data_IF_092152196205
#
_entry.id   IF_092152196205
#
_cell.length_a   1.000
_cell.length_b   1.000
_cell.length_c   1.000
_cell.angle_alpha   90.00
_cell.angle_beta   90.00
_cell.angle_gamma   90.00
#
_symmetry.space_group_name_H-M   'P 1'
#
loop_
_entity.id
_entity.type
_entity.pdbx_description
1 polymer ?
#
# COMPACT_ATOMS: atom_id res chain seq x y z
N UNK A 1 33.76 16.97 -37.59
CA UNK A 1 35.11 16.30 -36.00
C UNK A 1 35.08 14.68 -35.88
N UNK A 2 35.98 15.02 -35.53
CA UNK A 2 37.12 14.10 -34.13
C UNK A 2 36.30 12.69 -34.05
N UNK A 3 36.85 11.60 -34.27
CA UNK A 3 36.93 10.36 -34.17
C UNK A 3 37.35 10.18 -32.47
N UNK A 4 36.35 9.46 -31.74
CA UNK A 4 36.84 9.48 -29.80
C UNK A 4 38.40 8.93 -30.28
N UNK A 5 38.82 9.10 -29.01
CA UNK A 5 40.39 8.38 -28.39
C UNK A 5 39.79 7.43 -27.25
N UNK A 6 39.40 6.41 -27.15
CA UNK A 6 39.33 4.90 -26.73
C UNK A 6 40.53 5.28 -25.65
N UNK A 7 40.48 5.61 -24.20
CA UNK A 7 41.30 5.44 -23.14
C UNK A 7 41.51 3.89 -22.89
N UNK A 8 42.97 3.28 -23.10
CA UNK A 8 43.34 2.29 -22.53
C UNK A 8 43.17 1.98 -21.62
N UNK A 9 42.63 0.86 -20.65
CA UNK A 9 42.93 0.48 -19.36
C UNK A 9 43.69 -0.59 -19.14
N UNK A 10 44.78 -0.63 -18.80
CA UNK A 10 45.61 -1.54 -18.25
C UNK A 10 44.94 -3.21 -17.49
N UNK A 11 45.07 -4.08 -17.81
CA UNK A 11 44.59 -5.03 -17.32
C UNK A 11 45.44 -5.25 -15.88
N UNK A 12 44.49 -5.02 -14.68
CA UNK A 12 45.06 -5.74 -13.47
C UNK A 12 44.46 -7.19 -13.54
N UNK A 13 45.84 -7.82 -13.34
CA UNK A 13 45.73 -9.26 -12.94
C UNK A 13 45.51 -9.29 -11.24
N UNK A 14 44.26 -10.02 -11.34
CA UNK A 14 43.42 -10.26 -9.80
C UNK A 14 43.38 -11.99 -9.84
N UNK A 15 43.95 -12.34 -8.73
CA UNK A 15 44.25 -13.82 -8.75
C UNK A 15 43.13 -14.53 -8.10
N UNK A 16 42.57 -15.36 -8.70
CA UNK A 16 41.99 -15.93 -8.13
C UNK A 16 41.55 -16.84 -6.93
N UNK A 17 41.34 -16.10 -5.95
CA UNK A 17 41.59 -16.64 -4.58
C UNK A 17 39.27 -17.27 -4.80
N UNK A 18 39.03 -18.49 -5.01
CA UNK A 18 37.95 -19.52 -4.46
C UNK A 18 38.20 -19.60 -3.21
N UNK A 19 37.79 -18.49 -2.33
CA UNK A 19 36.89 -19.05 -0.86
C UNK A 19 35.73 -19.62 -1.09
N UNK A 20 35.37 -20.88 -0.56
CA UNK A 20 34.13 -21.09 -0.66
C UNK A 20 33.58 -20.35 0.64
N UNK A 21 32.70 -19.10 0.61
CA UNK A 21 32.26 -18.09 1.99
C UNK A 21 30.24 -18.49 1.50
N UNK A 22 30.46 -19.89 0.55
CA UNK A 22 28.90 -19.71 0.84
C UNK A 22 27.82 -20.00 2.26
N UNK A 23 28.39 -19.64 3.52
CA UNK A 23 28.05 -19.85 4.83
C UNK A 23 27.48 -18.47 5.37
N UNK A 24 28.05 -17.35 4.70
CA UNK A 24 27.60 -16.14 5.46
C UNK A 24 26.45 -15.20 5.13
N UNK A 25 26.05 -15.42 3.84
CA UNK A 25 24.33 -15.40 3.70
C UNK A 25 22.95 -15.98 4.50
N UNK A 26 23.48 -16.95 5.32
CA UNK A 26 22.38 -17.67 6.09
C UNK A 26 22.09 -16.90 7.50
N UNK A 27 22.87 -16.01 7.92
CA UNK A 27 22.87 -15.78 8.78
C UNK A 27 21.37 -14.49 9.36
N UNK A 28 21.52 -13.56 8.03
CA UNK A 28 20.50 -12.42 8.17
C UNK A 28 19.18 -12.48 8.49
N UNK A 29 18.61 -13.89 8.48
CA UNK A 29 17.01 -13.63 8.54
C UNK A 29 17.06 -14.41 10.30
N UNK A 30 16.20 -13.44 10.46
CA UNK A 30 16.14 -14.05 12.27
C UNK A 30 15.10 -15.06 12.53
N UNK A 31 16.01 -16.35 12.49
CA UNK A 31 14.51 -17.46 12.42
C UNK A 31 14.36 -18.01 13.85
N UNK A 32 15.47 -17.59 14.74
CA UNK A 32 15.74 -18.78 16.45
C UNK A 32 15.46 -17.75 17.17
N UNK A 33 15.09 -16.58 17.73
CA UNK A 33 15.09 -16.09 18.80
C UNK A 33 13.80 -15.56 20.02
N UNK A 34 12.86 -15.27 18.96
CA UNK A 34 11.42 -15.11 19.73
C UNK A 34 10.18 -16.14 19.05
N UNK A 35 9.72 -17.15 19.35
CA UNK A 35 8.61 -17.92 19.06
C UNK A 35 7.50 -16.89 18.97
N UNK A 36 7.13 -16.04 19.08
CA UNK A 36 6.75 -14.62 18.56
C UNK A 36 6.41 -14.11 17.41
N UNK A 37 8.40 -13.78 17.23
CA UNK A 37 8.74 -12.66 16.47
C UNK A 37 8.31 -13.05 15.02
N UNK A 38 8.39 -13.95 14.09
CA UNK A 38 8.05 -14.32 12.75
C UNK A 38 6.58 -14.21 12.73
N UNK A 39 5.61 -14.76 14.20
CA UNK A 39 4.24 -14.63 13.98
C UNK A 39 3.64 -12.75 13.21
N UNK A 40 4.34 -12.21 14.40
CA UNK A 40 3.89 -10.92 13.85
C UNK A 40 4.65 -9.95 13.00
N UNK A 41 5.43 -10.85 12.17
CA UNK A 41 6.37 -9.95 11.06
C UNK A 41 4.77 -10.72 10.26
N UNK A 42 4.69 -12.05 10.01
CA UNK A 42 4.00 -12.64 8.96
C UNK A 42 2.25 -11.67 8.93
N UNK A 43 1.80 -11.77 10.16
CA UNK A 43 0.72 -10.74 10.32
C UNK A 43 0.81 -9.55 9.60
N UNK A 44 1.99 -8.78 10.27
CA UNK A 44 2.15 -7.29 10.02
C UNK A 44 2.23 -7.35 8.43
N UNK A 45 2.98 -8.20 7.78
CA UNK A 45 2.85 -8.36 6.07
C UNK A 45 1.97 -8.47 5.37
N UNK A 46 0.80 -9.53 5.81
CA UNK A 46 -0.38 -9.70 5.40
C UNK A 46 -0.81 -8.55 5.22
N UNK A 47 -1.00 -7.51 6.64
CA UNK A 47 -2.22 -6.30 6.68
C UNK A 47 -1.54 -5.49 5.89
N UNK A 48 -0.07 -5.37 5.22
CA UNK A 48 0.17 -4.54 4.56
C UNK A 48 -0.26 -4.43 3.10
N UNK A 49 0.29 -5.70 2.89
CA UNK A 49 -0.52 -6.46 1.66
C UNK A 49 -2.20 -5.86 1.40
N UNK A 50 -2.83 -6.71 2.01
CA UNK A 50 -4.45 -6.63 2.23
C UNK A 50 -4.82 -4.91 1.96
N UNK A 51 -3.90 -4.10 2.32
CA UNK A 51 -4.23 -2.68 2.25
C UNK A 51 -3.72 -2.07 0.91
N UNK A 52 -3.00 -2.80 -0.06
CA UNK A 52 -2.54 -2.25 -1.15
C UNK A 52 -3.71 -2.33 -1.79
N UNK A 53 -4.83 -3.19 -2.27
CA UNK A 53 -5.69 -3.37 -2.60
C UNK A 53 -6.99 -2.37 -2.27
N UNK A 54 -7.06 -1.60 -1.42
CA UNK A 54 -7.59 -0.85 -0.48
C UNK A 54 -8.88 -0.05 -0.89
N UNK A 55 -9.46 0.69 -0.73
CA UNK A 55 -10.84 1.38 -1.79
C UNK A 55 -10.38 2.75 -1.86
N UNK A 56 -9.60 3.12 -1.15
CA UNK A 56 -8.49 4.50 -2.01
C UNK A 56 -7.74 4.29 -2.64
N UNK A 57 -7.05 3.06 -2.88
CA UNK A 57 -6.80 2.68 -4.22
C UNK A 57 -7.34 2.62 -5.68
N UNK A 58 -9.03 2.50 -5.54
CA UNK A 58 -9.27 2.06 -6.44
C UNK A 58 -10.34 3.81 -7.34
N UNK A 59 -8.97 3.97 -8.60
CA UNK A 59 -9.03 5.00 -9.15
C UNK A 59 -10.81 5.25 -9.86
N UNK A 60 -10.58 3.82 -10.45
CA UNK A 60 -11.99 3.90 -11.03
C UNK A 60 -13.37 3.89 -10.83
N UNK A 61 -13.51 3.74 -9.74
CA UNK A 61 -14.59 4.46 -8.76
C UNK A 61 -14.37 5.97 -8.53
N UNK A 62 -13.26 6.13 -7.95
CA UNK A 62 -13.21 7.86 -7.18
C UNK A 62 -13.33 8.24 -9.08
N UNK A 63 -12.92 8.39 -10.26
CA UNK A 63 -13.05 8.96 -11.49
C UNK A 63 -14.53 8.77 -11.81
N UNK A 64 -15.33 7.67 -11.92
CA UNK A 64 -16.99 7.39 -11.69
C UNK A 64 -17.50 8.66 -10.70
N UNK A 65 -17.27 8.61 -9.55
CA UNK A 65 -17.47 9.42 -8.39
C UNK A 65 -17.73 11.16 -8.79
N UNK A 66 -16.26 11.17 -9.55
CA UNK A 66 -15.65 12.68 -9.69
C UNK A 66 -16.79 12.78 -10.78
N UNK A 67 -17.25 12.06 -11.67
CA UNK A 67 -17.89 12.61 -12.84
C UNK A 67 -19.53 12.30 -12.65
N UNK A 68 -19.94 12.84 -11.62
CA UNK A 68 -21.32 12.77 -11.56
C UNK A 68 -21.57 13.93 -11.75
N UNK A 69 -23.02 14.49 -12.55
CA UNK A 69 -23.39 15.53 -12.88
C UNK A 69 -23.77 16.51 -11.11
N UNK A 70 -23.91 17.86 -11.91
CA UNK A 70 -24.39 18.55 -10.82
C UNK A 70 -25.47 18.42 -10.21
N UNK A 71 -26.79 17.71 -11.32
CA UNK A 71 -27.58 17.83 -10.95
C UNK A 71 -28.45 16.68 -10.14
N UNK A 72 -27.37 15.82 -9.96
CA UNK A 72 -27.29 14.72 -8.97
C UNK A 72 -27.28 15.08 -7.27
N UNK A 73 -26.46 16.35 -7.16
CA UNK A 73 -26.40 16.81 -5.41
C UNK A 73 -26.66 18.51 -5.65
N UNK A 74 -26.93 18.83 -6.43
CA UNK A 74 -27.42 21.02 -6.19
C UNK A 74 -29.03 20.33 -6.61
N UNK A 75 -29.76 20.68 -5.43
CA UNK A 75 -31.72 20.32 -5.50
C UNK A 75 -31.66 21.95 -6.61
N UNK A 76 -31.18 22.89 -6.34
CA UNK A 76 -31.45 24.32 -7.02
C UNK A 76 -31.39 24.22 -8.51
N UNK A 77 -30.82 23.03 -9.03
CA UNK A 77 -30.96 22.90 -10.39
C UNK A 77 -32.03 21.83 -11.11
N UNK A 78 -32.83 21.69 -10.19
CA UNK A 78 -34.31 20.88 -10.24
C UNK A 78 -35.30 21.88 -11.09
N UNK A 79 -35.36 23.12 -10.75
CA UNK A 79 -35.91 24.19 -11.35
C UNK A 79 -35.56 23.85 -13.18
N UNK A 80 -34.71 23.49 -13.64
CA UNK A 80 -34.20 23.42 -15.21
C UNK A 80 -34.73 22.18 -15.78
N UNK A 81 -35.65 21.54 -14.99
CA UNK A 81 -36.10 20.15 -15.44
C UNK A 81 -37.56 20.58 -15.85
N UNK A 82 -37.91 20.68 -17.18
CA UNK A 82 -39.00 21.55 -17.49
C UNK A 82 -40.14 19.94 -17.97
N UNK A 83 -39.38 18.70 -18.28
CA UNK A 83 -40.55 17.61 -19.17
C UNK A 83 -39.89 16.00 -18.08
N UNK A 84 -41.14 15.49 -18.37
CA UNK A 84 -40.78 14.31 -17.78
C UNK A 84 -39.84 13.12 -17.69
N UNK A 85 -39.10 13.59 -18.83
CA UNK A 85 -38.31 12.63 -19.50
C UNK A 85 -37.17 12.32 -19.08
N UNK A 86 -36.32 13.97 -19.38
CA UNK A 86 -35.57 14.38 -18.41
C UNK A 86 -35.84 14.48 -17.04
N UNK A 87 -36.79 14.30 -16.15
CA UNK A 87 -37.05 13.79 -14.90
C UNK A 87 -36.76 12.41 -14.55
N UNK A 88 -37.29 11.58 -15.51
CA UNK A 88 -37.44 10.28 -14.82
C UNK A 88 -35.63 10.01 -15.32
N UNK A 89 -34.80 10.22 -16.48
CA UNK A 89 -33.53 10.08 -16.51
C UNK A 89 -32.52 10.60 -15.51
N UNK A 90 -33.07 11.99 -14.91
CA UNK A 90 -32.20 12.54 -13.60
C UNK A 90 -32.43 11.19 -12.52
N UNK A 91 -33.72 11.49 -12.32
CA UNK A 91 -33.90 9.66 -11.60
C UNK A 91 -32.85 8.87 -10.97
N UNK A 92 -32.73 7.79 -12.63
CA UNK A 92 -32.18 7.22 -12.77
C UNK A 92 -30.32 7.50 -12.34
N UNK A 93 -30.35 8.26 -12.64
CA UNK A 93 -28.93 9.10 -12.65
C UNK A 93 -28.49 9.10 -11.00
N UNK A 94 -29.89 9.93 -10.41
CA UNK A 94 -29.35 9.77 -9.17
C UNK A 94 -29.19 8.37 -8.10
N UNK A 95 -30.47 7.52 -8.26
CA UNK A 95 -30.43 6.23 -7.55
C UNK A 95 -28.91 5.70 -7.99
N UNK A 96 -28.56 5.50 -9.24
CA UNK A 96 -27.14 4.96 -9.33
C UNK A 96 -25.76 5.48 -8.73
N UNK A 97 -25.63 6.81 -8.59
CA UNK A 97 -25.17 7.36 -7.83
C UNK A 97 -25.40 7.30 -5.98
N UNK A 98 -26.33 6.93 -5.79
CA UNK A 98 -26.67 6.55 -4.28
C UNK A 98 -26.09 5.29 -3.98
N UNK A 99 -26.51 4.70 -4.62
CA UNK A 99 -25.55 3.31 -5.07
C UNK A 99 -24.33 3.59 -4.68
N UNK A 100 -23.37 3.72 -5.54
CA UNK A 100 -22.13 4.01 -5.81
C UNK A 100 -21.46 4.53 -4.56
N UNK A 101 -22.18 5.47 -3.81
CA UNK A 101 -21.60 6.25 -2.82
C UNK A 101 -21.92 5.74 -1.83
N UNK A 102 -22.62 5.18 -1.49
CA UNK A 102 -23.24 4.09 -0.37
C UNK A 102 -22.18 2.78 -0.10
N UNK A 103 -22.03 2.32 -1.40
CA UNK A 103 -20.92 1.35 -1.56
C UNK A 103 -19.55 1.28 -1.21
N UNK A 104 -18.86 2.76 -2.21
CA UNK A 104 -17.85 3.23 -1.81
C UNK A 104 -17.86 3.62 -0.48
N UNK A 105 -18.43 4.29 0.33
CA UNK A 105 -18.65 4.77 1.57
C UNK A 105 -18.32 3.57 2.46
N UNK A 106 -18.51 2.73 2.94
CA UNK A 106 -18.88 1.37 3.14
C UNK A 106 -17.33 1.08 3.14
N UNK A 107 -16.68 0.48 1.79
CA UNK A 107 -15.85 0.14 1.67
C UNK A 107 -14.68 1.07 2.28
N UNK A 108 -14.88 1.89 2.44
CA UNK A 108 -13.65 3.33 2.72
C UNK A 108 -13.87 3.57 4.47
N UNK A 109 -14.88 3.80 4.90
CA UNK A 109 -15.38 2.99 6.59
C UNK A 109 -14.06 2.11 7.01
N UNK A 110 -14.63 0.78 6.10
CA UNK A 110 -13.94 -0.46 6.71
C UNK A 110 -12.75 -0.05 6.29
N UNK A 111 -11.81 0.08 5.14
CA UNK A 111 -10.34 0.36 5.30
C UNK A 111 -10.19 1.11 5.91
N UNK A 112 -10.58 2.31 6.51
CA UNK A 112 -10.00 2.79 7.97
C UNK A 112 -10.09 2.52 9.50
N UNK A 113 -11.06 1.73 9.43
CA UNK A 113 -10.34 0.61 10.50
C UNK A 113 -9.60 -0.02 10.43
N UNK A 114 -8.97 -0.65 9.08
CA UNK A 114 -8.07 -1.70 8.60
C UNK A 114 -6.83 -0.94 8.98
N UNK A 115 -7.15 0.64 8.83
CA UNK A 115 -5.48 1.18 9.02
C UNK A 115 -5.31 1.48 10.36
N UNK A 116 -6.74 1.83 11.12
CA UNK A 116 -6.22 1.97 12.66
C UNK A 116 -5.70 0.76 13.70
N UNK A 117 -6.23 -0.26 12.62
CA UNK A 117 -5.58 -1.74 13.32
C UNK A 117 -3.98 -1.78 12.90
N UNK A 118 -3.84 -1.76 11.49
CA UNK A 118 -2.86 -1.70 11.35
C UNK A 118 -1.27 -1.03 11.84
N UNK A 119 -2.15 0.86 12.04
CA UNK A 119 -1.34 1.52 12.87
C UNK A 119 -0.88 0.94 14.13
N UNK A 120 -1.99 0.15 15.09
CA UNK A 120 -1.41 -0.35 16.40
C UNK A 120 -0.35 -1.61 16.22
N UNK A 121 -0.85 -2.38 15.14
CA UNK A 121 0.42 -3.68 15.07
C UNK A 121 1.78 -3.16 14.50
N UNK A 122 1.72 -1.69 14.03
CA UNK A 122 3.08 -1.34 13.33
C UNK A 122 3.52 -0.45 15.10
N UNK A 123 2.56 -0.04 15.85
CA UNK A 123 3.53 0.09 16.85
C UNK A 123 4.15 -0.66 17.79
N UNK A 124 3.16 -2.01 18.15
CA UNK A 124 3.42 -3.14 18.47
C UNK A 124 4.72 -4.06 18.20
N UNK A 125 4.92 -3.74 17.31
CA UNK A 125 5.97 -4.56 15.82
C UNK A 125 7.52 -3.24 16.37
N UNK A 126 6.85 -2.16 16.14
CA UNK A 126 8.32 -0.84 16.56
C UNK A 126 8.66 -1.51 18.24
N UNK A 127 7.80 -1.59 19.38
CA UNK A 127 8.19 -1.95 20.16
C UNK A 127 8.68 -3.21 20.52
N UNK A 128 8.32 -3.96 20.00
CA UNK A 128 8.74 -5.89 20.02
C UNK A 128 10.25 -5.94 19.66
N UNK A 129 10.34 -5.09 18.12
CA UNK A 129 11.73 -5.14 17.63
C UNK A 129 13.16 -4.33 18.57
N UNK A 130 12.91 -3.11 19.14
CA UNK A 130 13.57 -2.34 20.03
C UNK A 130 13.99 -3.23 21.80
N UNK A 131 12.94 -4.52 21.95
CA UNK A 131 13.61 -5.07 23.43
C UNK A 131 13.98 -6.31 22.69
N UNK A 132 13.93 -7.01 21.00
CA UNK A 132 14.76 -7.54 20.61
C UNK A 132 16.17 -7.49 20.25
N UNK A 133 16.35 -6.06 19.94
CA UNK A 133 17.17 -5.22 19.59
C UNK A 133 18.32 -5.05 20.96
N UNK A 134 17.42 -4.93 21.75
CA UNK A 134 18.30 -4.62 23.66
C UNK A 134 19.07 -5.81 24.44
N UNK A 135 18.10 -6.98 23.81
CA UNK A 135 18.14 -7.84 24.08
C UNK A 135 19.57 -8.94 23.26
N UNK A 136 19.91 -8.72 22.16
CA UNK A 136 20.50 -9.05 21.17
C UNK A 136 22.21 -8.16 21.24
N UNK A 137 21.79 -6.85 21.81
CA UNK A 137 23.18 -6.22 22.35
C UNK A 137 23.50 -6.32 23.39
N UNK A 138 22.73 -6.67 24.32
CA UNK A 138 23.09 -7.35 25.65
C UNK A 138 23.93 -8.79 25.51
N UNK A 139 23.42 -9.59 24.70
CA UNK A 139 23.97 -10.89 24.54
C UNK A 139 25.25 -10.64 23.64
N UNK A 140 25.62 -9.64 23.08
CA UNK A 140 26.93 -9.42 22.04
C UNK A 140 28.01 -9.11 23.22
N UNK A 141 27.88 -8.08 24.28
CA UNK A 141 28.84 -7.64 25.09
C UNK A 141 29.12 -8.89 26.46
#
# INVERSE_FOLDING_TARGET
EKKGVKRTIQKVQEEEEEEDDDDYRAHYSPHEADTNGPQLTEELVKALQDLENAASGDATVRQKIASLPQEVQDVSLLEKITDKEAADKLSKTVDEACLLLAEYNGRLAAELEDRRQLARMLTEYINSQKEALSEREKKLE
#
